data_IF_467547289814
#
_entry.id   IF_467547289814
#
_cell.length_a   1.000
_cell.length_b   1.000
_cell.length_c   1.000
_cell.angle_alpha   90.00
_cell.angle_beta   90.00
_cell.angle_gamma   90.00
#
_symmetry.space_group_name_H-M   'P 1'
#
loop_
_entity.id
_entity.type
_entity.pdbx_description
1 polymer ?
#
# COMPACT_ATOMS: atom_id res chain seq x y z
N UNK A 1 6.35 13.42 -3.21
CA UNK A 1 6.09 12.07 -2.90
C UNK A 1 5.31 11.34 -3.40
N UNK A 2 5.44 10.35 -4.53
CA UNK A 2 4.85 9.52 -5.05
C UNK A 2 5.34 8.42 -6.12
N UNK A 3 6.74 8.84 -5.36
CA UNK A 3 7.95 7.64 -7.04
C UNK A 3 7.90 6.53 -6.06
N UNK A 4 8.22 6.38 -4.84
CA UNK A 4 8.40 5.32 -3.86
C UNK A 4 7.48 4.18 -3.94
N UNK A 5 6.05 5.09 -3.51
CA UNK A 5 5.04 4.65 -3.18
C UNK A 5 4.17 3.75 -4.22
N UNK A 6 4.72 4.33 -5.71
CA UNK A 6 4.43 3.36 -7.08
C UNK A 6 5.02 2.92 -6.79
N UNK A 7 6.60 2.73 -7.06
CA UNK A 7 7.38 1.52 -6.90
C UNK A 7 7.26 0.41 -6.16
N UNK A 8 6.32 1.46 -4.99
CA UNK A 8 5.85 0.05 -3.96
C UNK A 8 4.84 -0.92 -4.41
N UNK A 9 3.88 -0.23 -4.95
CA UNK A 9 2.73 -0.73 -5.46
C UNK A 9 2.80 -1.42 -6.89
N UNK A 10 3.79 -0.83 -7.55
CA UNK A 10 4.13 -1.98 -9.19
C UNK A 10 4.64 -3.26 -8.21
N UNK A 11 5.13 -3.05 -6.89
CA UNK A 11 6.36 -4.51 -6.97
C UNK A 11 5.23 -5.25 -6.06
N UNK A 12 4.30 -4.83 -5.69
CA UNK A 12 3.20 -5.76 -4.94
C UNK A 12 2.26 -6.03 -5.83
N UNK A 13 2.10 -5.93 -7.00
CA UNK A 13 1.65 -6.39 -8.21
C UNK A 13 2.33 -7.35 -8.94
N UNK A 14 3.36 -7.44 -8.69
CA UNK A 14 4.16 -8.20 -9.59
C UNK A 14 4.05 -9.28 -8.33
N UNK A 15 4.14 -9.08 -7.20
CA UNK A 15 4.28 -10.80 -6.17
C UNK A 15 2.97 -11.03 -6.08
N UNK A 16 1.44 -10.51 -6.16
CA UNK A 16 -0.03 -11.30 -5.96
C UNK A 16 -0.37 -11.25 -7.40
N UNK A 17 -0.05 -11.22 -9.23
CA UNK A 17 -0.86 -11.13 -10.21
C UNK A 17 -0.96 -12.51 -10.17
N UNK A 18 -0.69 -13.48 -9.82
CA UNK A 18 -1.65 -14.83 -9.57
C UNK A 18 -2.41 -15.42 -9.13
N UNK A 19 -2.30 -14.27 -7.92
CA UNK A 19 -4.01 -14.30 -7.13
C UNK A 19 -5.38 -14.36 -7.62
N UNK A 20 -6.27 -14.66 -7.46
CA UNK A 20 -7.47 -14.82 -7.69
C UNK A 20 -8.49 -14.07 -6.45
N UNK A 21 -8.54 -12.80 -6.61
CA UNK A 21 -8.86 -11.74 -5.74
C UNK A 21 -8.76 -11.63 -4.41
N UNK A 22 -7.23 -11.19 -4.74
CA UNK A 22 -6.35 -10.23 -3.70
C UNK A 22 -6.82 -9.45 -2.26
N UNK A 23 -6.76 -9.51 -1.29
CA UNK A 23 -7.05 -8.42 -0.51
C UNK A 23 -5.23 -8.10 0.24
N UNK A 24 -5.53 -6.61 0.11
CA UNK A 24 -4.57 -6.11 0.53
C UNK A 24 -4.60 -5.35 1.97
N UNK A 25 -3.81 -5.61 2.97
CA UNK A 25 -3.73 -4.91 4.29
C UNK A 25 -2.02 -4.11 4.08
N UNK A 26 -1.94 -2.44 4.06
CA UNK A 26 -1.24 -1.81 4.18
C UNK A 26 -0.82 -0.98 5.40
N UNK A 27 0.13 -1.46 6.38
CA UNK A 27 0.79 -1.06 7.60
C UNK A 27 1.45 0.04 7.31
N UNK A 28 0.97 1.36 7.95
CA UNK A 28 1.85 2.93 7.46
C UNK A 28 2.28 2.89 9.08
N UNK A 29 3.43 3.23 9.86
CA UNK A 29 3.81 3.88 10.62
C UNK A 29 4.63 5.74 10.67
N UNK A 30 4.35 5.98 11.65
CA UNK A 30 4.63 7.65 11.48
C UNK A 30 5.95 8.04 10.30
N UNK A 31 6.29 9.11 9.82
CA UNK A 31 6.64 9.76 9.03
C UNK A 31 7.09 9.59 7.49
N UNK A 32 8.06 9.58 6.81
CA UNK A 32 8.34 9.62 5.30
C UNK A 32 7.40 8.18 4.55
N UNK A 33 8.44 7.47 5.32
CA UNK A 33 7.84 5.64 4.68
C UNK A 33 6.21 5.40 5.05
N UNK A 34 5.78 6.10 5.96
CA UNK A 34 4.56 6.14 6.02
C UNK A 34 3.40 6.74 5.01
N UNK A 35 4.43 7.52 4.47
CA UNK A 35 3.52 8.23 3.67
C UNK A 35 3.57 7.77 2.11
N UNK A 36 4.55 7.39 2.15
CA UNK A 36 4.75 6.49 0.84
C UNK A 36 4.02 4.96 1.20
N UNK A 37 4.07 4.53 2.21
CA UNK A 37 2.96 3.59 2.13
C UNK A 37 1.66 3.95 1.66
N UNK A 38 0.67 5.25 2.40
CA UNK A 38 -0.14 5.58 1.99
C UNK A 38 -0.62 6.12 0.23
N UNK A 39 0.52 6.38 -0.24
CA UNK A 39 0.53 6.66 -1.89
C UNK A 39 0.90 5.27 -2.42
N UNK A 40 1.47 3.95 -2.12
CA UNK A 40 1.53 3.00 -2.53
C UNK A 40 -0.18 2.43 -2.40
N UNK A 41 -0.77 2.40 -1.02
CA UNK A 41 -1.90 2.13 -1.52
C UNK A 41 -3.02 2.66 -1.73
N UNK A 42 -3.20 4.01 -1.97
CA UNK A 42 -3.57 4.95 -3.32
C UNK A 42 -3.94 4.61 -4.67
N UNK A 43 -2.76 3.97 -5.27
CA UNK A 43 -2.18 3.53 -6.20
C UNK A 43 -2.82 2.37 -6.52
N UNK A 44 -2.67 1.36 -5.87
CA UNK A 44 -3.43 0.11 -5.49
C UNK A 44 -5.01 -0.33 -5.65
N UNK A 45 -5.45 1.20 -4.87
CA UNK A 45 -6.85 1.31 -4.64
C UNK A 45 -7.74 1.71 -6.10
N UNK A 46 -6.97 2.57 -6.73
CA UNK A 46 -7.28 3.00 -7.82
C UNK A 46 -7.45 2.55 -8.92
N UNK A 47 -6.68 1.24 -9.24
CA UNK A 47 -6.46 0.43 -9.73
C UNK A 47 -7.33 -0.66 -9.13
N UNK A 48 -8.06 -0.61 -8.67
CA UNK A 48 -9.20 -1.51 -7.86
C UNK A 48 -9.26 -2.61 -7.05
N UNK A 49 -7.95 -2.77 -6.70
CA UNK A 49 -7.32 -4.20 -5.44
C UNK A 49 -8.51 -3.64 -4.89
N UNK A 50 -8.53 -4.62 -3.52
CA UNK A 50 -9.43 -4.43 -2.18
C UNK A 50 -8.39 -4.41 -1.69
N UNK A 51 -8.11 -3.09 -0.61
CA UNK A 51 -7.48 -2.34 0.03
C UNK A 51 -7.81 -1.60 1.74
N UNK A 52 -7.35 -2.28 2.66
CA UNK A 52 -7.30 -1.77 4.11
C UNK A 52 -6.09 -1.16 4.63
N UNK A 53 -6.35 0.31 4.56
CA UNK A 53 -5.31 1.18 4.70
C UNK A 53 -4.78 1.25 6.35
N UNK A 54 -4.33 1.11 7.10
CA UNK A 54 -4.21 0.78 8.83
C UNK A 54 -2.46 2.10 9.32
N UNK A 55 -3.16 2.97 10.29
CA UNK A 55 -2.14 3.85 10.41
C UNK A 55 -1.60 3.65 12.20
N UNK A 56 -0.42 2.52 12.51
CA UNK A 56 0.37 3.11 13.48
C UNK A 56 0.24 4.08 13.71
N UNK A 57 -0.18 4.78 14.47
CA UNK A 57 -0.02 5.63 15.23
C UNK A 57 0.10 5.49 16.40
N UNK A 58 1.51 5.35 16.97
CA UNK A 58 2.50 4.84 18.36
C UNK A 58 1.70 4.97 19.45
N UNK A 59 0.52 4.26 19.85
CA UNK A 59 0.17 4.46 21.05
C UNK A 59 -0.14 3.00 21.41
N UNK A 60 0.39 1.63 21.90
CA UNK A 60 0.21 0.43 22.16
C UNK A 60 0.19 1.02 23.74
#
# INVERSE_FOLDING_TARGET
MGNAGKCVSKKAEEIIQDLKDPSILVLCGKGNNGGDGFAAASELYHKKYSINPFNCEGKI
#
